data_IF_917034347426
#
_entry.id   IF_917034347426
#
_cell.length_a   1.000
_cell.length_b   1.000
_cell.length_c   1.000
_cell.angle_alpha   90.00
_cell.angle_beta   90.00
_cell.angle_gamma   90.00
#
_symmetry.space_group_name_H-M   'P 1'
#
loop_
_entity.id
_entity.type
_entity.pdbx_description
1 polymer ?
#
# COMPACT_ATOMS: atom_id res chain seq x y z
N UNK A 1 11.59 14.96 -23.62
CA UNK A 1 11.52 14.74 -23.22
C UNK A 1 12.31 14.31 -22.76
N UNK A 2 12.39 13.67 -22.32
CA UNK A 2 12.44 12.75 -22.26
C UNK A 2 11.39 12.92 -20.50
N UNK A 3 11.43 14.57 -20.05
CA UNK A 3 10.93 14.44 -18.81
C UNK A 3 9.42 13.90 -18.61
N UNK A 4 9.41 13.43 -19.48
CA UNK A 4 7.99 12.95 -19.66
C UNK A 4 7.56 11.62 -19.02
N UNK A 5 9.22 11.12 -18.93
CA UNK A 5 9.46 9.63 -18.72
C UNK A 5 9.35 9.70 -17.46
N UNK A 6 9.58 10.21 -16.67
CA UNK A 6 10.16 10.11 -15.47
C UNK A 6 8.81 10.27 -14.12
N UNK A 7 8.46 8.73 -13.54
CA UNK A 7 7.59 8.72 -12.75
C UNK A 7 8.19 9.36 -11.02
N UNK A 8 6.38 9.79 -10.92
CA UNK A 8 6.57 11.09 -9.51
C UNK A 8 5.07 10.32 -8.92
N UNK A 9 5.83 10.78 -7.02
CA UNK A 9 5.15 10.04 -6.47
C UNK A 9 3.55 11.30 -6.82
N UNK A 10 2.77 10.49 -6.38
CA UNK A 10 1.13 11.28 -6.20
C UNK A 10 0.74 10.72 -5.28
N UNK A 11 -0.74 11.28 -5.00
CA UNK A 11 -1.30 10.62 -3.77
C UNK A 11 -1.96 9.26 -3.45
N UNK A 12 -1.57 9.26 -5.05
CA UNK A 12 -2.39 7.10 -5.38
C UNK A 12 -1.09 6.94 -5.95
N UNK A 13 0.28 7.04 -5.61
CA UNK A 13 1.14 6.40 -6.29
C UNK A 13 2.75 6.71 -5.07
N UNK A 14 2.69 6.02 -4.37
CA UNK A 14 4.36 5.94 -3.93
C UNK A 14 5.42 5.00 -4.37
N UNK A 15 6.63 5.47 -3.97
CA UNK A 15 7.96 4.52 -4.38
C UNK A 15 8.12 4.36 -2.59
N UNK A 16 8.93 3.13 -2.65
CA UNK A 16 9.98 2.18 -1.82
C UNK A 16 10.88 1.91 -2.08
N UNK A 17 12.27 2.31 -1.90
CA UNK A 17 13.47 1.52 -2.66
C UNK A 17 13.81 0.27 -1.59
N UNK A 18 12.91 0.00 -0.63
CA UNK A 18 13.14 -1.10 0.53
C UNK A 18 11.99 -1.70 1.04
N UNK A 19 11.53 -2.62 1.68
CA UNK A 19 10.65 -2.92 2.24
C UNK A 19 11.07 -2.24 3.59
N UNK A 20 10.45 -1.80 4.16
CA UNK A 20 10.23 -1.47 6.04
C UNK A 20 8.53 -1.45 6.08
N UNK A 21 8.74 -1.16 7.41
CA UNK A 21 7.05 -1.29 8.36
C UNK A 21 6.36 0.00 7.89
N UNK A 22 7.17 0.74 7.06
CA UNK A 22 6.06 2.09 6.93
C UNK A 22 5.36 2.08 5.71
N UNK A 23 5.49 0.78 4.86
CA UNK A 23 4.44 0.69 4.00
C UNK A 23 3.10 0.38 4.55
N UNK A 24 2.81 -0.13 5.71
CA UNK A 24 1.58 0.00 6.07
C UNK A 24 0.60 0.95 6.11
N UNK A 25 1.44 2.16 6.77
CA UNK A 25 0.71 2.77 6.87
C UNK A 25 0.22 3.30 5.59
N UNK A 26 1.35 3.94 4.33
CA UNK A 26 0.38 3.71 3.07
C UNK A 26 -0.58 2.85 3.00
N UNK A 27 -0.52 1.32 3.23
CA UNK A 27 -1.15 0.66 2.42
C UNK A 27 -2.50 0.85 3.42
N UNK A 28 -2.72 1.45 4.49
CA UNK A 28 -3.73 1.77 5.20
C UNK A 28 -4.91 2.93 4.65
N UNK A 29 -3.63 3.79 4.53
CA UNK A 29 -4.54 5.15 4.02
C UNK A 29 -4.58 4.65 2.28
N UNK A 30 -4.37 3.89 1.83
CA UNK A 30 -5.01 3.41 0.64
C UNK A 30 -6.33 3.10 0.81
N UNK A 31 -6.58 2.33 1.54
CA UNK A 31 -7.63 1.51 1.41
C UNK A 31 -8.67 2.56 2.44
N UNK A 32 -8.19 3.41 3.25
CA UNK A 32 -9.34 4.05 3.24
C UNK A 32 -9.96 5.20 2.67
N UNK A 33 -9.26 5.43 1.46
CA UNK A 33 -9.67 6.26 0.20
C UNK A 33 -9.79 6.03 -0.79
N UNK A 34 -8.73 6.84 -1.69
CA UNK A 34 -9.23 5.94 -2.90
C UNK A 34 -8.11 5.56 -3.63
N UNK A 35 -7.63 4.73 -3.04
CA UNK A 35 -6.56 3.46 -3.38
C UNK A 35 -5.22 4.03 -4.00
N UNK A 36 -4.71 3.62 -4.03
CA UNK A 36 -3.20 3.22 -5.07
C UNK A 36 -2.18 2.59 -4.82
N UNK A 37 -1.06 2.71 -5.24
CA UNK A 37 -0.17 1.53 -5.92
C UNK A 37 1.29 2.06 -5.20
N UNK A 38 1.95 1.30 -4.47
CA UNK A 38 3.09 1.56 -3.67
C UNK A 38 4.04 0.53 -4.87
N UNK A 39 5.16 0.85 -5.56
CA UNK A 39 6.50 0.53 -6.20
C UNK A 39 7.25 0.29 -5.80
N UNK A 40 8.10 -0.73 -5.27
CA UNK A 40 9.11 -1.16 -4.18
C UNK A 40 10.16 -1.43 -5.31
N UNK A 41 11.22 -0.95 -5.23
CA UNK A 41 12.72 -1.16 -6.11
C UNK A 41 12.66 0.25 -6.99
N UNK A 42 11.93 1.28 -6.47
CA UNK A 42 12.17 2.78 -6.91
C UNK A 42 12.85 3.31 -5.59
N UNK A 43 13.71 4.68 -6.09
CA UNK A 43 13.84 5.65 -5.33
C UNK A 43 12.46 6.54 -5.36
N UNK A 44 13.33 7.73 -4.25
CA UNK A 44 12.42 9.01 -4.36
C UNK A 44 11.86 9.32 -5.45
N UNK A 45 13.53 9.51 -6.54
CA UNK A 45 13.15 10.02 -7.75
C UNK A 45 12.16 10.00 -9.12
N UNK A 46 12.42 7.74 -8.55
CA UNK A 46 11.33 7.56 -9.43
C UNK A 46 12.05 6.23 -10.36
N UNK A 47 13.81 6.13 -9.83
CA UNK A 47 14.83 5.74 -10.52
C UNK A 47 14.29 4.25 -10.18
N UNK A 48 14.51 3.24 -11.27
CA UNK A 48 14.69 1.78 -10.52
C UNK A 48 15.83 1.40 -9.98
N UNK A 49 15.94 0.85 -8.79
CA UNK A 49 16.80 0.63 -8.16
C UNK A 49 16.86 -0.73 -8.12
N UNK A 50 15.72 -1.41 -7.94
CA UNK A 50 16.08 -3.09 -7.78
C UNK A 50 15.31 -3.44 -6.24
N UNK A 51 14.99 -4.72 -6.52
CA UNK A 51 14.95 -5.21 -5.37
C UNK A 51 15.42 -6.90 -5.48
N UNK A 52 15.79 -7.23 -3.95
CA UNK A 52 17.16 -8.31 -4.64
C UNK A 52 16.68 -9.55 -4.33
N UNK A 53 15.42 -9.25 -3.20
CA UNK A 53 15.27 -11.17 -3.58
C UNK A 53 13.53 -11.21 -3.30
N UNK A 54 12.93 -11.17 -4.40
CA UNK A 54 11.81 -10.27 -4.90
C UNK A 54 10.83 -11.52 -4.31
N UNK A 55 10.72 -12.60 -4.64
CA UNK A 55 9.63 -13.37 -4.01
C UNK A 55 9.67 -13.71 -2.40
N UNK A 56 10.80 -13.91 -1.66
CA UNK A 56 10.80 -13.31 -0.64
C UNK A 56 10.00 -11.99 0.20
N UNK A 57 10.63 -11.08 -0.19
CA UNK A 57 9.50 -9.58 -0.11
C UNK A 57 8.02 -10.02 -0.63
N UNK A 58 8.00 -10.24 -1.35
CA UNK A 58 6.24 -10.53 -2.19
C UNK A 58 5.79 -11.21 -0.31
N UNK A 59 6.40 -12.39 -0.24
CA UNK A 59 5.82 -13.32 0.99
C UNK A 59 5.90 -12.50 2.62
N UNK A 60 6.80 -11.39 2.49
CA UNK A 60 6.74 -10.41 3.71
C UNK A 60 5.57 -9.33 3.08
N UNK A 61 5.69 -9.43 2.51
CA UNK A 61 4.01 -7.88 2.59
C UNK A 61 2.86 -8.35 2.54
N UNK A 62 2.74 -9.65 1.66
CA UNK A 62 1.68 -10.39 2.26
C UNK A 62 1.24 -10.66 4.15
N UNK A 63 2.19 -11.26 4.43
CA UNK A 63 2.01 -11.28 5.31
C UNK A 63 1.80 -10.55 7.00
N UNK A 64 2.74 -9.23 6.53
CA UNK A 64 2.44 -7.95 7.39
C UNK A 64 0.78 -7.57 6.68
N UNK A 65 0.69 -7.24 5.46
CA UNK A 65 -0.70 -6.78 5.64
C UNK A 65 -2.16 -7.77 5.89
N UNK A 66 -1.53 -9.23 5.90
CA UNK A 66 -2.68 -9.96 6.34
C UNK A 66 -2.76 -9.70 8.30
N UNK A 67 -1.58 -9.93 9.00
CA UNK A 67 -1.54 -9.93 10.07
C UNK A 67 -1.40 -8.42 10.70
N UNK A 68 -1.20 -7.33 10.11
CA UNK A 68 -1.25 -6.39 11.07
C UNK A 68 -1.85 -4.96 10.76
N UNK A 69 -2.52 -5.54 9.73
CA UNK A 69 -3.85 -4.66 8.94
C UNK A 69 -5.22 -5.21 9.28
N UNK A 70 -6.51 -4.88 10.18
CA UNK A 70 -7.46 -4.89 10.29
C UNK A 70 -8.55 -4.11 10.04
N UNK A 71 -9.83 -4.56 9.03
CA UNK A 71 -9.92 -5.72 8.32
C UNK A 71 -8.95 -5.31 7.34
N UNK A 72 -8.66 -6.77 6.49
CA UNK A 72 -8.19 -7.18 5.53
C UNK A 72 -8.44 -6.05 4.68
N UNK A 73 -7.68 -5.24 3.77
CA UNK A 73 -7.66 -4.45 3.03
C UNK A 73 -7.49 -5.31 1.30
N UNK A 74 -8.59 -4.83 0.57
CA UNK A 74 -8.51 -5.56 -0.85
C UNK A 74 -7.27 -5.35 -1.64
N UNK A 75 -6.24 -5.65 -1.73
CA UNK A 75 -4.86 -5.65 -2.57
C UNK A 75 -4.52 -7.08 -3.60
N UNK A 76 -3.72 -6.01 -4.20
CA UNK A 76 -3.00 -7.42 -5.38
C UNK A 76 -1.83 -7.12 -5.51
N UNK A 77 -1.16 -7.90 -5.61
CA UNK A 77 0.65 -7.54 -5.67
C UNK A 77 0.88 -8.10 -6.97
N UNK A 78 1.99 -7.98 -7.90
CA UNK A 78 2.62 -8.31 -9.02
C UNK A 78 4.13 -7.92 -9.07
N UNK A 79 4.81 -8.41 -10.09
CA UNK A 79 5.91 -8.33 -10.27
C UNK A 79 6.72 -8.14 -11.11
N UNK A 80 7.68 -7.66 -11.52
CA UNK A 80 8.08 -7.33 -12.78
C UNK A 80 9.68 -7.27 -12.96
N UNK A 81 9.79 -8.71 -13.08
CA UNK A 81 11.53 -9.85 -13.10
C UNK A 81 12.77 -8.75 -13.46
N UNK A 82 11.99 -7.76 -14.66
CA UNK A 82 12.92 -7.70 -15.48
C UNK A 82 13.58 -6.31 -15.01
N UNK A 83 13.32 -6.00 -14.08
CA UNK A 83 13.55 -4.22 -13.14
C UNK A 83 13.55 -4.72 -11.83
N UNK A 84 13.42 -5.76 -11.70
CA UNK A 84 13.11 -6.60 -10.10
C UNK A 84 12.20 -5.71 -9.10
N UNK A 85 11.19 -5.40 -9.86
CA UNK A 85 10.45 -4.50 -8.81
C UNK A 85 9.33 -5.06 -8.66
N UNK A 86 8.29 -4.58 -7.78
CA UNK A 86 6.88 -5.09 -6.87
C UNK A 86 5.86 -4.26 -6.85
N UNK A 87 5.15 -4.44 -7.54
CA UNK A 87 3.86 -3.56 -7.58
C UNK A 87 3.17 -3.93 -6.66
N UNK A 88 2.71 -3.32 -5.54
CA UNK A 88 1.29 -3.53 -4.49
C UNK A 88 0.27 -2.27 -5.10
N UNK A 89 -1.11 -3.03 -5.34
CA UNK A 89 -1.85 -2.07 -5.91
C UNK A 89 -3.43 -2.14 -4.60
N UNK A 90 -3.80 -1.11 -4.21
CA UNK A 90 -4.27 -1.49 -2.78
C UNK A 90 -5.68 -1.12 -3.59
N UNK A 91 -6.82 -1.31 -3.10
CA UNK A 91 -7.91 -0.72 -3.76
C UNK A 91 -9.35 -0.37 -2.50
N UNK A 92 -9.43 1.27 -2.62
CA UNK A 92 -9.83 2.19 -1.98
C UNK A 92 -11.20 1.62 -1.71
N UNK A 93 -11.69 1.79 -0.68
CA UNK A 93 -13.18 1.85 -0.31
C UNK A 93 -13.94 3.11 0.14
N UNK A 94 -14.16 3.96 -0.24
CA UNK A 94 -14.79 5.03 0.15
C UNK A 94 -16.27 4.87 0.54
N UNK A 95 -17.07 3.98 -0.31
CA UNK A 95 -18.60 3.62 0.80
C UNK A 95 -17.89 3.28 1.38
N UNK A 96 -17.68 1.88 1.88
CA UNK A 96 -17.73 1.35 2.94
C UNK A 96 -17.26 2.34 4.55
N UNK A 97 -16.06 3.21 3.96
CA UNK A 97 -15.73 3.90 4.52
C UNK A 97 -16.93 5.22 5.77
N UNK A 98 -17.79 5.76 4.78
CA UNK A 98 -18.96 6.38 4.94
C UNK A 98 -19.51 5.54 5.84
N UNK A 99 -19.99 4.42 5.54
CA UNK A 99 -21.12 3.04 6.19
C UNK A 99 -20.33 3.16 7.70
N UNK A 100 -18.80 2.95 7.96
CA UNK A 100 -18.49 2.68 9.46
C UNK A 100 -18.27 3.96 10.35
N UNK A 101 -18.43 5.13 9.42
CA UNK A 101 -18.36 6.15 10.17
C UNK A 101 -19.98 6.44 10.76
N UNK A 102 -21.03 6.01 10.23
CA UNK A 102 -22.50 6.09 10.89
C UNK A 102 -21.97 5.17 11.48
N UNK A 103 -21.98 4.23 11.38
CA UNK A 103 -21.60 3.37 12.74
C UNK A 103 -21.52 3.94 14.05
N UNK A 104 -20.40 4.13 13.84
CA UNK A 104 -18.84 4.64 14.62
C UNK A 104 -19.99 5.96 15.56
N UNK A 105 -20.49 6.67 14.99
CA UNK A 105 -21.23 7.59 15.64
C UNK A 105 -22.51 7.29 16.36
N UNK A 106 -23.09 6.15 15.78
CA UNK A 106 -24.49 6.13 16.30
C UNK A 106 -23.33 4.94 17.70
N UNK A 107 -22.93 4.35 17.37
CA UNK A 107 -22.59 3.33 18.24
C UNK A 107 -21.25 3.37 18.99
N UNK A 108 -20.10 4.98 19.06
CA UNK A 108 -19.69 4.66 19.60
C UNK A 108 -18.13 3.94 19.65
N UNK A 109 -18.23 3.17 18.30
CA UNK A 109 -17.43 1.79 18.82
C UNK A 109 -16.13 1.77 17.86
N UNK A 110 -14.54 1.79 18.21
CA UNK A 110 -13.42 1.69 17.59
C UNK A 110 -14.05 1.76 15.97
N UNK A 111 -12.97 2.62 15.54
CA UNK A 111 -12.98 2.73 14.17
C UNK A 111 -12.73 1.38 13.61
N UNK A 112 -13.95 1.07 12.75
CA UNK A 112 -13.44 -0.77 11.55
C UNK A 112 -13.15 -0.21 10.73
N UNK A 113 -12.26 0.95 10.28
CA UNK A 113 -11.73 0.86 8.98
C UNK A 113 -10.47 0.66 9.57
N UNK A 114 -9.70 0.14 7.62
CA UNK A 114 -8.48 -0.49 8.20
C UNK A 114 -7.28 0.09 8.95
N UNK A 115 -6.75 -0.34 10.03
CA UNK A 115 -5.69 0.20 10.54
C UNK A 115 -4.20 -0.62 10.90
N UNK A 116 -3.33 -0.20 11.11
CA UNK A 116 -2.35 -1.11 11.62
C UNK A 116 -2.52 -1.28 12.91
N UNK A 117 -2.15 -2.86 13.24
CA UNK A 117 -2.66 -3.15 14.83
C UNK A 117 -0.98 -2.80 15.41
N UNK A 118 -1.14 -2.06 16.54
CA UNK A 118 0.13 -1.67 17.09
C UNK A 118 0.43 -3.13 18.30
N UNK A 119 1.85 -3.50 17.81
CA UNK A 119 2.24 -4.34 18.52
C UNK A 119 3.69 -4.01 19.39
#
# INVERSE_FOLDING_TARGET
MGKGDKMRETRTLEFKEKLTNTFLKTVSAFANYDGGTILFGFDDNGKNVGIEEIEETCIKIENKINTMIKPQPDYSLSTHNRHQTIELTVRGDIKRLKTLKLEYLFRKFPIMLPTIIDE
#
